data_IF_208291038772
#
_entry.id   IF_208291038772
#
_cell.length_a   1.000
_cell.length_b   1.000
_cell.length_c   1.000
_cell.angle_alpha   90.00
_cell.angle_beta   90.00
_cell.angle_gamma   90.00
#
_symmetry.space_group_name_H-M   'P 1'
#
loop_
_entity.id
_entity.type
_entity.pdbx_description
1 polymer ?
2 polymer ?
3 water ?
#
# COMPACT_ATOMS: atom_id res chain seq x y z
N UNK A 1 14.67 -2.77 10.78
CA UNK A 1 13.92 -3.49 9.69
C UNK A 1 14.61 -3.26 8.38
N UNK A 2 15.09 -4.35 7.77
CA UNK A 2 15.70 -4.28 6.44
C UNK A 2 14.55 -4.10 5.44
N UNK A 3 14.72 -3.23 4.44
CA UNK A 3 13.72 -3.00 3.35
C UNK A 3 13.52 -4.23 2.46
N UNK A 4 12.27 -4.63 2.32
CA UNK A 4 11.90 -5.85 1.65
C UNK A 4 11.29 -5.52 0.31
N UNK A 5 11.64 -6.32 -0.68
CA UNK A 5 11.30 -6.07 -2.09
C UNK A 5 10.29 -7.11 -2.59
N UNK A 6 9.24 -6.65 -3.27
CA UNK A 6 8.27 -7.51 -3.90
C UNK A 6 8.06 -7.07 -5.33
N UNK A 7 7.96 -8.06 -6.22
CA UNK A 7 7.82 -7.75 -7.65
C UNK A 7 6.37 -8.13 -8.02
N UNK A 8 5.50 -7.13 -8.15
CA UNK A 8 4.07 -7.33 -8.27
C UNK A 8 3.56 -6.69 -9.61
N UNK A 9 2.26 -6.81 -9.86
CA UNK A 9 1.63 -6.17 -11.00
C UNK A 9 0.69 -5.12 -10.46
N UNK A 10 0.69 -3.89 -11.03
CA UNK A 10 -0.16 -2.79 -10.55
C UNK A 10 -1.53 -2.86 -11.18
N UNK A 11 -2.55 -3.04 -10.34
CA UNK A 11 -3.93 -3.05 -10.87
C UNK A 11 -4.48 -1.66 -11.14
N UNK A 12 -4.14 -0.70 -10.31
CA UNK A 12 -4.67 0.64 -10.46
C UNK A 12 -5.09 1.22 -9.10
N UNK A 13 -5.78 2.34 -9.20
CA UNK A 13 -6.18 3.10 -8.02
C UNK A 13 -7.60 3.57 -8.14
N UNK A 14 -8.17 3.83 -6.99
CA UNK A 14 -9.47 4.50 -6.90
C UNK A 14 -9.48 5.38 -5.67
N UNK A 15 -10.25 6.45 -5.65
CA UNK A 15 -10.38 7.31 -4.44
C UNK A 15 -11.27 6.61 -3.41
N UNK A 16 -11.00 6.86 -2.14
CA UNK A 16 -11.86 6.38 -1.06
C UNK A 16 -12.23 7.59 -0.20
N UNK A 17 -13.30 7.45 0.55
CA UNK A 17 -13.74 8.66 1.26
C UNK A 17 -13.29 8.77 2.71
N UNK A 18 -12.69 7.69 3.26
CA UNK A 18 -12.19 7.68 4.62
C UNK A 18 -10.88 6.91 4.60
N UNK A 19 -10.00 7.12 5.61
CA UNK A 19 -8.66 6.49 5.48
C UNK A 19 -8.56 5.01 5.90
N UNK A 20 -9.49 4.51 6.70
CA UNK A 20 -9.20 3.22 7.31
C UNK A 20 -10.40 2.42 7.39
N UNK A 21 -10.28 1.13 7.09
CA UNK A 21 -11.36 0.22 7.29
C UNK A 21 -11.52 -0.73 6.13
N UNK A 22 -11.89 -1.94 6.52
CA UNK A 22 -12.00 -2.98 5.54
C UNK A 22 -13.20 -2.78 4.58
N UNK A 23 -14.23 -2.05 5.10
CA UNK A 23 -15.37 -1.82 4.22
C UNK A 23 -14.97 -0.96 3.01
N UNK A 24 -14.03 -0.07 3.27
CA UNK A 24 -13.54 0.84 2.26
C UNK A 24 -12.64 0.11 1.31
N UNK A 25 -11.68 -0.64 1.87
CA UNK A 25 -10.71 -1.30 1.00
C UNK A 25 -11.37 -2.38 0.16
N UNK A 26 -12.30 -3.13 0.77
CA UNK A 26 -12.95 -4.19 0.00
C UNK A 26 -13.64 -3.60 -1.22
N UNK A 27 -14.38 -2.48 -1.05
CA UNK A 27 -15.10 -1.92 -2.19
C UNK A 27 -14.16 -1.33 -3.18
N UNK A 28 -13.04 -0.75 -2.71
CA UNK A 28 -12.07 -0.11 -3.61
C UNK A 28 -11.44 -1.21 -4.48
N UNK A 29 -11.01 -2.29 -3.84
CA UNK A 29 -10.34 -3.36 -4.56
C UNK A 29 -11.34 -3.93 -5.57
N UNK A 30 -12.64 -4.08 -5.21
CA UNK A 30 -13.59 -4.59 -6.18
C UNK A 30 -13.61 -3.70 -7.43
N UNK A 31 -13.62 -2.38 -7.24
CA UNK A 31 -13.69 -1.46 -8.34
C UNK A 31 -12.43 -1.53 -9.18
N UNK A 32 -11.26 -1.52 -8.51
CA UNK A 32 -10.02 -1.48 -9.27
C UNK A 32 -9.89 -2.78 -10.06
N UNK A 33 -10.16 -3.91 -9.46
CA UNK A 33 -10.04 -5.18 -10.19
C UNK A 33 -10.98 -5.22 -11.41
N UNK A 34 -12.22 -4.76 -11.26
CA UNK A 34 -13.19 -4.82 -12.39
C UNK A 34 -12.65 -3.90 -13.52
N UNK A 35 -12.14 -2.72 -13.15
CA UNK A 35 -11.58 -1.79 -14.21
C UNK A 35 -10.40 -2.42 -14.91
N UNK A 36 -9.53 -3.12 -14.17
CA UNK A 36 -8.34 -3.69 -14.79
C UNK A 36 -8.76 -4.82 -15.71
N UNK A 37 -9.71 -5.68 -15.30
CA UNK A 37 -10.15 -6.78 -16.16
C UNK A 37 -10.75 -6.26 -17.41
N UNK A 38 -11.45 -5.13 -17.37
CA UNK A 38 -12.14 -4.66 -18.57
C UNK A 38 -11.18 -3.92 -19.48
N UNK A 39 -9.92 -3.72 -19.05
CA UNK A 39 -9.01 -2.81 -19.75
C UNK A 39 -8.50 -3.41 -21.05
N UNK A 40 -8.47 -4.74 -21.16
CA UNK A 40 -7.87 -5.39 -22.32
C UNK A 40 -6.37 -5.23 -22.43
N UNK A 41 -5.71 -4.81 -21.35
CA UNK A 41 -4.26 -4.53 -21.34
C UNK A 41 -3.56 -5.36 -20.27
N UNK A 42 -2.36 -5.81 -20.54
CA UNK A 42 -1.49 -6.42 -19.53
C UNK A 42 -1.11 -5.39 -18.47
N UNK A 43 -1.04 -5.81 -17.23
CA UNK A 43 -0.70 -4.93 -16.14
C UNK A 43 0.76 -4.48 -16.13
N UNK A 44 1.00 -3.25 -15.63
CA UNK A 44 2.38 -2.73 -15.44
C UNK A 44 3.06 -3.50 -14.32
N UNK A 45 4.29 -3.98 -14.56
CA UNK A 45 5.07 -4.64 -13.54
C UNK A 45 5.68 -3.58 -12.62
N UNK A 46 5.39 -3.67 -11.34
CA UNK A 46 5.90 -2.73 -10.41
C UNK A 46 6.61 -3.42 -9.27
N UNK A 47 7.69 -2.82 -8.78
CA UNK A 47 8.43 -3.31 -7.63
C UNK A 47 8.14 -2.44 -6.45
N UNK A 48 7.79 -3.09 -5.33
CA UNK A 48 7.56 -2.38 -4.06
C UNK A 48 8.73 -2.67 -3.11
N UNK A 49 9.31 -1.62 -2.54
CA UNK A 49 10.34 -1.79 -1.50
C UNK A 49 9.75 -1.17 -0.22
N UNK A 50 9.54 -2.04 0.76
CA UNK A 50 8.79 -1.66 2.00
C UNK A 50 9.81 -1.47 3.14
N UNK A 51 9.77 -0.33 3.82
CA UNK A 51 10.65 -0.20 5.04
C UNK A 51 9.92 0.75 5.95
N UNK A 52 10.47 1.04 7.13
CA UNK A 52 9.78 1.97 8.03
C UNK A 52 9.69 3.37 7.42
N UNK A 53 10.46 3.69 6.39
CA UNK A 53 10.36 4.97 5.68
C UNK A 53 9.10 5.14 4.86
N UNK A 54 8.54 4.02 4.45
CA UNK A 54 7.41 4.01 3.51
C UNK A 54 7.54 2.95 2.43
N UNK A 55 6.82 3.17 1.32
CA UNK A 55 6.85 2.21 0.24
C UNK A 55 7.37 2.91 -1.01
N UNK A 56 8.44 2.37 -1.58
CA UNK A 56 9.01 2.90 -2.82
C UNK A 56 8.44 2.04 -3.96
N UNK A 57 7.74 2.69 -4.88
CA UNK A 57 7.20 2.01 -6.05
C UNK A 57 8.06 2.38 -7.26
N UNK A 58 8.59 1.36 -7.91
CA UNK A 58 9.40 1.54 -9.12
C UNK A 58 8.86 0.73 -10.23
N UNK A 59 8.98 1.29 -11.43
CA UNK A 59 8.57 0.61 -12.62
C UNK A 59 9.60 -0.54 -12.75
N UNK A 60 9.16 -1.78 -12.87
CA UNK A 60 10.15 -2.83 -12.92
C UNK A 60 11.01 -2.84 -14.20
N UNK A 61 10.40 -2.50 -15.34
CA UNK A 61 11.16 -2.51 -16.61
C UNK A 61 12.32 -1.51 -16.58
N UNK A 62 12.04 -0.29 -16.13
CA UNK A 62 13.01 0.80 -16.28
C UNK A 62 13.80 1.09 -14.96
N UNK A 63 13.32 0.54 -13.82
CA UNK A 63 13.81 0.86 -12.46
C UNK A 63 13.54 2.32 -12.21
N UNK A 64 12.70 2.95 -12.98
CA UNK A 64 12.41 4.40 -12.71
C UNK A 64 11.44 4.52 -11.52
N UNK A 65 11.61 5.55 -10.71
CA UNK A 65 10.67 5.82 -9.63
C UNK A 65 9.29 6.16 -10.15
N UNK A 66 8.28 5.50 -9.58
CA UNK A 66 6.91 5.92 -9.74
C UNK A 66 6.51 6.88 -8.62
N UNK A 67 6.72 6.41 -7.36
CA UNK A 67 6.40 7.26 -6.25
C UNK A 67 7.09 6.73 -5.02
N UNK A 68 7.67 7.61 -4.24
CA UNK A 68 8.08 7.24 -2.87
C UNK A 68 6.96 7.68 -1.92
N UNK A 69 6.28 6.71 -1.31
CA UNK A 69 5.12 6.98 -0.49
C UNK A 69 5.58 7.05 0.97
N UNK A 70 5.61 8.24 1.56
CA UNK A 70 6.05 8.39 2.95
C UNK A 70 5.16 7.54 3.84
N UNK A 71 5.77 6.91 4.84
CA UNK A 71 5.00 6.11 5.83
C UNK A 71 3.90 6.96 6.48
N UNK A 72 4.12 8.28 6.67
CA UNK A 72 3.11 9.09 7.35
C UNK A 72 1.85 9.33 6.56
N UNK A 73 1.92 9.08 5.26
CA UNK A 73 0.77 9.22 4.38
C UNK A 73 -0.12 7.97 4.32
N UNK A 74 0.40 6.79 4.71
CA UNK A 74 -0.28 5.50 4.45
C UNK A 74 -1.14 5.26 5.67
N UNK A 75 -2.45 5.09 5.48
CA UNK A 75 -3.33 4.87 6.62
C UNK A 75 -3.61 3.46 6.90
N UNK A 76 -3.53 2.59 5.89
CA UNK A 76 -4.17 1.24 6.01
C UNK A 76 -3.56 0.33 4.95
N UNK A 77 -3.49 -0.96 5.23
CA UNK A 77 -3.18 -1.89 4.20
C UNK A 77 -3.95 -3.18 4.39
N UNK A 78 -4.03 -3.96 3.31
CA UNK A 78 -4.89 -5.15 3.28
C UNK A 78 -4.40 -6.24 2.33
N UNK A 79 -4.55 -7.49 2.75
CA UNK A 79 -4.60 -8.59 1.86
C UNK A 79 -6.13 -8.83 1.70
N UNK A 80 -6.68 -8.55 0.53
CA UNK A 80 -8.18 -8.52 0.38
C UNK A 80 -8.82 -9.90 0.61
N UNK A 81 -10.02 -9.90 1.21
CA UNK A 81 -10.72 -11.19 1.43
C UNK A 81 -11.25 -11.78 0.15
N UNK A 82 -12.06 -11.02 -0.60
CA UNK A 82 -12.67 -11.58 -1.80
C UNK A 82 -11.62 -11.86 -2.87
N UNK A 83 -10.79 -10.87 -3.16
CA UNK A 83 -9.81 -10.97 -4.27
C UNK A 83 -8.49 -11.27 -3.59
N UNK A 84 -8.33 -12.54 -3.18
CA UNK A 84 -7.29 -12.88 -2.20
C UNK A 84 -5.86 -12.88 -2.73
N UNK A 85 -5.67 -12.64 -4.04
CA UNK A 85 -4.29 -12.41 -4.52
C UNK A 85 -3.94 -10.93 -4.49
N UNK A 86 -4.83 -10.08 -3.95
CA UNK A 86 -4.56 -8.60 -4.05
C UNK A 86 -4.09 -8.05 -2.71
N UNK A 87 -2.99 -7.33 -2.81
CA UNK A 87 -2.54 -6.46 -1.72
C UNK A 87 -2.92 -5.01 -2.08
N UNK A 88 -3.39 -4.24 -1.11
CA UNK A 88 -3.68 -2.84 -1.39
C UNK A 88 -3.30 -1.99 -0.19
N UNK A 89 -3.03 -0.74 -0.46
CA UNK A 89 -2.90 0.26 0.63
C UNK A 89 -3.73 1.46 0.39
N UNK A 90 -4.06 2.21 1.43
CA UNK A 90 -4.73 3.51 1.26
C UNK A 90 -3.66 4.56 1.70
N UNK A 91 -3.51 5.65 0.92
CA UNK A 91 -2.66 6.71 1.35
C UNK A 91 -3.22 8.03 0.91
N UNK A 92 -3.00 9.03 1.75
CA UNK A 92 -3.42 10.37 1.40
C UNK A 92 -2.40 10.87 0.35
N UNK A 93 -2.89 11.67 -0.60
CA UNK A 93 -2.06 12.19 -1.71
C UNK A 93 -1.02 13.16 -1.12
N UNK A 94 0.09 13.35 -1.79
CA UNK A 94 1.15 14.29 -1.27
C UNK A 94 0.78 15.73 -1.56
N UNK A 95 -0.05 15.90 -2.58
CA UNK A 95 -0.28 17.22 -3.11
C UNK A 95 -1.59 17.84 -2.67
N UNK A 96 -2.48 17.04 -2.06
CA UNK A 96 -3.77 17.54 -1.57
C UNK A 96 -4.37 16.51 -0.62
N UNK A 97 -5.60 16.72 -0.16
CA UNK A 97 -6.13 15.91 0.96
C UNK A 97 -6.83 14.61 0.55
N UNK A 98 -6.86 14.33 -0.74
CA UNK A 98 -7.62 13.16 -1.20
C UNK A 98 -6.92 11.86 -0.79
N UNK A 99 -7.71 10.82 -0.71
CA UNK A 99 -7.29 9.52 -0.20
C UNK A 99 -7.39 8.53 -1.34
N UNK A 100 -6.29 7.81 -1.60
CA UNK A 100 -6.25 6.92 -2.75
C UNK A 100 -5.98 5.47 -2.29
N UNK A 101 -6.71 4.50 -2.86
CA UNK A 101 -6.41 3.10 -2.65
C UNK A 101 -5.67 2.62 -3.89
N UNK A 102 -4.49 2.05 -3.66
CA UNK A 102 -3.68 1.49 -4.72
C UNK A 102 -3.56 -0.04 -4.55
N UNK A 103 -3.91 -0.81 -5.62
CA UNK A 103 -3.99 -2.24 -5.53
C UNK A 103 -3.01 -2.94 -6.45
N UNK A 104 -2.47 -4.07 -5.94
CA UNK A 104 -1.46 -4.81 -6.64
C UNK A 104 -1.84 -6.27 -6.66
N UNK A 105 -1.63 -6.90 -7.81
CA UNK A 105 -1.93 -8.32 -7.99
C UNK A 105 -0.63 -9.12 -7.74
N UNK A 106 -0.76 -10.10 -6.84
CA UNK A 106 0.34 -11.00 -6.48
C UNK A 106 0.08 -12.30 -7.23
N UNK A 107 1.08 -13.15 -7.28
CA UNK A 107 0.87 -14.51 -7.85
C UNK A 107 -0.01 -15.40 -7.05
N UNK A 108 0.02 -15.25 -5.74
CA UNK A 108 -0.63 -16.19 -4.82
C UNK A 108 -1.13 -15.44 -3.59
N UNK A 109 -2.19 -15.98 -2.96
CA UNK A 109 -2.71 -15.46 -1.75
C UNK A 109 -1.58 -15.31 -0.72
N UNK A 110 -0.65 -16.29 -0.64
CA UNK A 110 0.41 -16.24 0.31
C UNK A 110 1.31 -15.02 0.13
N UNK A 111 1.54 -14.60 -1.11
CA UNK A 111 2.32 -13.43 -1.33
C UNK A 111 1.54 -12.18 -0.90
N UNK A 112 0.24 -12.06 -1.18
CA UNK A 112 -0.52 -10.92 -0.74
C UNK A 112 -0.47 -10.80 0.79
N UNK A 113 -0.52 -11.94 1.47
CA UNK A 113 -0.41 -11.95 2.93
C UNK A 113 0.98 -11.49 3.37
N UNK A 114 2.02 -11.98 2.71
CA UNK A 114 3.39 -11.60 3.09
C UNK A 114 3.60 -10.12 2.93
N UNK A 115 3.11 -9.56 1.85
CA UNK A 115 3.28 -8.09 1.63
C UNK A 115 2.57 -7.32 2.75
N UNK A 116 1.32 -7.71 3.06
CA UNK A 116 0.55 -7.00 4.10
C UNK A 116 1.27 -7.07 5.44
N UNK A 117 1.79 -8.25 5.79
CA UNK A 117 2.47 -8.43 7.07
C UNK A 117 3.77 -7.61 7.10
N UNK A 118 4.44 -7.47 5.96
CA UNK A 118 5.68 -6.68 5.89
C UNK A 118 5.32 -5.20 6.09
N UNK A 119 4.28 -4.72 5.44
CA UNK A 119 3.82 -3.34 5.63
C UNK A 119 3.43 -3.09 7.07
N UNK A 120 2.77 -4.06 7.71
CA UNK A 120 2.43 -3.92 9.14
C UNK A 120 3.68 -3.73 9.98
N UNK A 121 4.73 -4.49 9.67
CA UNK A 121 5.98 -4.28 10.38
C UNK A 121 6.52 -2.88 10.17
N UNK A 122 6.45 -2.38 8.95
CA UNK A 122 6.92 -1.03 8.71
C UNK A 122 6.11 0.01 9.50
N UNK A 123 4.78 -0.16 9.58
CA UNK A 123 3.97 0.77 10.37
C UNK A 123 4.43 0.73 11.81
N UNK A 124 4.65 -0.46 12.39
CA UNK A 124 5.02 -0.64 13.79
C UNK A 124 6.39 -0.04 14.10
N UNK A 125 7.38 -0.35 13.25
CA UNK A 125 8.71 0.16 13.48
C UNK A 125 8.71 1.68 13.26
N UNK A 126 8.04 2.21 12.28
CA UNK A 126 7.95 3.69 12.11
C UNK A 126 7.36 4.33 13.35
N UNK A 127 6.31 3.72 13.88
CA UNK A 127 5.71 4.27 15.10
C UNK A 127 6.70 4.32 16.27
N UNK A 128 7.48 3.24 16.44
CA UNK A 128 8.48 3.26 17.46
C UNK A 128 9.57 4.31 17.23
N UNK A 129 10.02 4.51 15.98
CA UNK A 129 10.92 5.65 15.77
C UNK A 129 10.26 6.98 16.15
N UNK A 130 8.99 7.10 15.80
CA UNK A 130 8.29 8.36 16.00
C UNK A 130 8.20 8.71 17.50
N UNK A 131 7.97 7.66 18.30
CA UNK A 131 7.77 7.87 19.73
C UNK A 131 9.05 8.42 20.38
N UNK A 132 10.21 8.06 19.84
CA UNK A 132 11.50 8.54 20.45
C UNK A 132 12.09 9.66 19.59
N UNK A 133 11.26 10.32 18.75
CA UNK A 133 11.68 11.49 18.00
C UNK A 133 12.90 11.22 17.14
N UNK A 134 12.91 10.07 16.50
CA UNK A 134 13.92 9.71 15.51
C UNK A 134 13.28 9.58 14.13
N UNK A 135 14.06 9.88 13.08
CA UNK A 135 13.58 9.69 11.72
C UNK A 135 13.56 8.17 11.39
N UNK A 136 12.38 7.65 10.85
CA UNK A 136 12.27 6.24 10.50
C UNK A 136 13.31 5.94 9.44
N UNK A 137 13.97 4.80 9.60
CA UNK A 137 15.05 4.40 8.64
C UNK A 137 14.88 2.95 8.38
N UNK B 2 -9.25 -12.08 5.11
CA UNK B 2 -8.32 -10.85 4.99
C UNK B 2 -7.42 -10.65 6.20
N UNK B 3 -6.31 -10.04 5.93
CA UNK B 3 -5.44 -9.64 6.98
C UNK B 3 -5.33 -8.16 6.70
N UNK B 4 -5.52 -7.30 7.68
CA UNK B 4 -5.54 -5.84 7.50
C UNK B 4 -4.93 -5.10 8.65
N UNK B 5 -4.35 -3.94 8.36
CA UNK B 5 -3.67 -3.16 9.44
C UNK B 5 -3.86 -1.72 9.28
N UNK B 6 -4.06 -1.03 10.41
CA UNK B 6 -4.13 0.42 10.44
C UNK B 6 -2.70 0.92 10.78
N UNK B 7 -2.27 2.05 10.19
CA UNK B 7 -0.96 2.61 10.53
C UNK B 7 -1.08 3.60 11.70
N UNK B 8 -0.45 3.28 12.85
CA UNK B 8 -0.52 4.23 13.95
C UNK B 8 0.20 5.52 13.75
N UNK B 9 1.06 5.61 12.73
CA UNK B 9 1.77 6.83 12.50
C UNK B 9 1.11 7.65 11.37
N UNK B 10 -0.05 7.23 10.86
CA UNK B 10 -0.73 8.01 9.80
C UNK B 10 -1.04 9.42 10.32
N UNK B 11 -0.58 10.36 9.51
CA UNK B 11 -0.83 11.78 9.77
C UNK B 11 -0.21 12.26 11.09
N UNK B 12 0.82 11.59 11.56
CA UNK B 12 1.33 11.98 12.92
C UNK B 12 2.48 12.89 12.78
N UNK B 13 2.68 13.42 11.59
CA UNK B 13 3.58 14.60 11.48
C UNK B 13 2.94 15.75 12.29
N UNK B 14 3.83 16.54 12.85
CA UNK B 14 3.35 17.50 13.84
C UNK B 14 3.35 18.92 13.27
#
# INVERSE_FOLDING_TARGET
MEGMVFSLKYLGMTLVERPKGEELSAAAVKRIVATAKASGKKLQKVTLKVSPRGIILTDSLTSQLIENVSIYRISYCTADKMHDKVFAYIAQSQQNESLECHAFLCTKRKVAQAVTLTVAQAFKVAFEFWQVSLVPR
NSINFDNPVYQKTT
#
